data_IF_918172745528
#
_entry.id   IF_918172745528
#
_cell.length_a   1.000
_cell.length_b   1.000
_cell.length_c   1.000
_cell.angle_alpha   90.00
_cell.angle_beta   90.00
_cell.angle_gamma   90.00
#
_symmetry.space_group_name_H-M   'P 1'
#
loop_
_entity.id
_entity.type
_entity.pdbx_description
1 polymer ?
#
# COMPACT_ATOMS: atom_id res chain seq x y z
N UNK A 1 21.27 -4.08 21.57
CA UNK A 1 20.31 -3.49 20.93
C UNK A 1 20.15 -4.03 19.78
N UNK A 2 19.36 -5.01 19.42
CA UNK A 2 19.48 -4.84 17.69
C UNK A 2 18.54 -4.23 17.36
N UNK A 3 18.69 -2.85 16.79
CA UNK A 3 18.20 -1.57 16.27
C UNK A 3 16.90 -2.08 15.26
N UNK A 4 15.76 -1.59 15.03
CA UNK A 4 15.07 -2.08 13.65
C UNK A 4 15.51 -2.17 12.43
N UNK A 5 15.53 -3.43 12.35
CA UNK A 5 16.50 -3.66 10.63
C UNK A 5 15.63 -2.73 9.81
N UNK A 6 16.38 -1.76 9.17
CA UNK A 6 15.59 -0.96 8.16
C UNK A 6 16.23 -1.43 6.87
N UNK A 7 15.57 -1.46 5.77
CA UNK A 7 15.34 -2.12 4.20
C UNK A 7 16.38 -1.46 4.22
N UNK A 8 17.42 -2.25 3.16
CA UNK A 8 18.27 -1.34 2.13
C UNK A 8 17.81 -1.18 1.08
N UNK A 9 16.14 -1.80 0.94
CA UNK A 9 15.70 -2.00 -0.61
C UNK A 9 15.55 0.00 -1.25
N UNK A 10 15.19 0.62 -0.28
CA UNK A 10 15.49 2.38 -1.40
C UNK A 10 16.44 2.48 -1.74
N UNK A 11 17.79 2.39 -0.56
CA UNK A 11 18.88 2.80 -1.62
C UNK A 11 19.30 1.96 -2.71
N UNK A 12 18.95 0.40 -3.19
CA UNK A 12 19.11 0.27 -3.65
C UNK A 12 18.81 -0.18 -4.92
N UNK A 13 16.89 0.26 -5.20
CA UNK A 13 16.29 0.91 -5.94
C UNK A 13 17.13 2.11 -6.92
N UNK A 14 17.18 3.42 -5.72
CA UNK A 14 17.90 4.46 -6.23
C UNK A 14 19.03 4.54 -7.08
N UNK A 15 19.90 3.67 -6.44
CA UNK A 15 21.32 3.13 -7.31
C UNK A 15 21.29 2.65 -8.39
N UNK A 16 20.36 1.48 -8.32
CA UNK A 16 20.25 0.87 -9.69
C UNK A 16 18.81 1.43 -10.58
N UNK A 17 18.47 2.74 -10.25
CA UNK A 17 16.91 3.22 -11.38
C UNK A 17 16.27 2.53 -11.58
N UNK A 18 15.80 1.91 -10.42
CA UNK A 18 14.84 0.71 -10.78
C UNK A 18 13.44 1.56 -10.11
N UNK A 19 12.18 1.41 -10.30
CA UNK A 19 10.81 2.12 -9.37
C UNK A 19 10.74 1.50 -8.58
N UNK A 20 10.41 2.01 -7.29
CA UNK A 20 10.34 1.75 -5.77
C UNK A 20 9.32 2.10 -5.01
N UNK A 21 8.30 1.41 -4.42
CA UNK A 21 7.50 1.86 -3.32
C UNK A 21 7.29 0.97 -2.11
N UNK A 22 7.62 1.77 -1.17
CA UNK A 22 7.73 0.40 0.33
C UNK A 22 5.93 0.78 0.46
N UNK A 23 5.63 -0.36 0.67
CA UNK A 23 4.00 -0.97 1.32
C UNK A 23 3.83 -0.03 2.86
N UNK A 24 3.11 0.70 2.73
CA UNK A 24 3.08 1.37 4.11
C UNK A 24 2.17 0.56 5.30
N UNK A 25 1.44 -0.56 4.53
CA UNK A 25 1.32 -1.74 5.58
C UNK A 25 0.55 -2.71 5.02
N UNK A 26 0.25 -3.69 5.88
CA UNK A 26 0.10 -5.24 5.55
C UNK A 26 -1.64 -4.95 6.34
N UNK A 27 -2.28 -5.25 4.98
CA UNK A 27 -4.28 -5.18 5.53
C UNK A 27 -4.63 -6.69 5.75
N UNK A 28 -3.58 -8.36 5.60
CA UNK A 28 -4.32 -8.70 6.15
C UNK A 28 -3.69 -10.17 6.74
N UNK A 29 -2.63 -9.15 7.46
CA UNK A 29 -1.96 -9.99 8.57
C UNK A 29 -2.91 -10.71 9.69
N UNK A 30 -4.32 -10.32 9.79
CA UNK A 30 -5.46 -10.93 10.72
C UNK A 30 -6.17 -11.16 9.54
N UNK A 31 -6.52 -12.25 9.83
CA UNK A 31 -7.34 -13.25 8.51
C UNK A 31 -8.86 -12.80 8.82
N UNK A 32 -9.28 -11.53 9.24
CA UNK A 32 -10.46 -10.95 9.30
C UNK A 32 -11.10 -9.90 9.07
N UNK A 33 -11.98 -9.96 8.41
CA UNK A 33 -13.02 -8.65 7.52
C UNK A 33 -12.81 -7.54 7.94
N UNK A 34 -13.29 -7.45 9.70
CA UNK A 34 -13.27 -6.18 10.38
C UNK A 34 -11.51 -5.66 10.56
N UNK A 35 -10.81 -6.28 10.92
CA UNK A 35 -9.50 -6.03 10.90
C UNK A 35 -8.91 -5.47 9.89
N UNK A 36 -8.95 -6.36 8.42
CA UNK A 36 -8.72 -5.79 7.11
C UNK A 36 -9.58 -4.72 6.50
N UNK A 37 -10.35 -4.15 7.40
CA UNK A 37 -11.02 -2.63 6.93
C UNK A 37 -10.84 -1.95 7.74
N UNK A 38 -10.26 -1.94 8.85
CA UNK A 38 -9.56 -0.94 9.90
C UNK A 38 -8.09 -0.68 9.13
N UNK A 39 -7.38 -1.78 8.42
CA UNK A 39 -6.15 -1.26 8.00
C UNK A 39 -6.75 -0.21 6.87
N UNK A 40 -7.36 -0.95 5.94
CA UNK A 40 -7.93 0.13 4.67
C UNK A 40 -8.26 1.42 5.00
N UNK A 41 -9.24 1.53 5.98
CA UNK A 41 -9.38 3.08 6.68
C UNK A 41 -7.98 3.41 6.95
N UNK A 42 -7.14 3.11 8.02
CA UNK A 42 -5.80 3.57 8.18
C UNK A 42 -5.01 3.54 6.88
N UNK A 43 -5.09 3.14 5.56
CA UNK A 43 -4.48 3.56 4.77
C UNK A 43 -4.82 4.45 3.45
N UNK A 44 -5.79 4.53 3.80
CA UNK A 44 -6.97 5.88 3.05
C UNK A 44 -6.77 7.23 4.09
N UNK A 45 -6.62 6.79 5.16
CA UNK A 45 -6.11 8.15 5.85
C UNK A 45 -4.48 8.71 5.54
N UNK A 46 -3.86 7.45 5.59
CA UNK A 46 -2.35 8.05 5.09
C UNK A 46 -2.36 8.65 3.49
N UNK A 47 -3.24 7.86 2.78
CA UNK A 47 -2.92 8.43 1.17
C UNK A 47 -3.81 10.03 1.35
N UNK A 48 -5.06 10.63 2.16
CA UNK A 48 -5.39 11.74 2.32
C UNK A 48 -4.20 12.53 2.72
N UNK A 49 -3.39 12.00 3.46
CA UNK A 49 -2.10 12.88 4.19
C UNK A 49 -0.62 12.95 3.31
N UNK A 50 -0.49 12.08 2.64
CA UNK A 50 0.98 11.60 2.25
C UNK A 50 0.19 11.75 0.43
N UNK A 51 -0.78 12.13 0.29
CA UNK A 51 -1.44 12.02 -1.35
C UNK A 51 -1.25 10.73 -1.80
N UNK A 52 -0.18 9.71 -1.46
CA UNK A 52 -0.35 8.39 -1.76
C UNK A 52 -0.10 7.22 -0.40
N UNK A 53 -1.13 6.18 -0.76
CA UNK A 53 -0.45 4.80 0.06
C UNK A 53 -0.47 3.56 -0.48
N UNK A 54 0.17 2.66 0.15
CA UNK A 54 0.57 1.41 -1.06
C UNK A 54 0.33 0.26 0.54
N UNK A 55 -0.88 -0.82 -0.06
CA UNK A 55 -1.50 -1.94 0.94
C UNK A 55 -1.39 -2.85 0.50
N UNK A 56 -0.35 -4.19 0.96
CA UNK A 56 0.04 -5.05 0.50
C UNK A 56 -0.68 -6.32 0.93
N UNK A 57 -1.61 -7.13 0.69
CA UNK A 57 -2.47 -8.40 0.80
C UNK A 57 -1.68 -9.34 0.19
N UNK A 58 -2.13 -10.91 0.89
CA UNK A 58 -2.41 -12.27 0.39
C UNK A 58 -3.26 -12.21 0.01
N UNK A 59 -3.32 -13.94 -1.17
CA UNK A 59 -4.32 -13.75 -2.42
C UNK A 59 -5.57 -14.76 -1.71
N UNK A 60 -5.78 -14.27 -0.48
CA UNK A 60 -6.90 -15.18 0.51
C UNK A 60 -8.05 -14.59 0.03
N UNK A 61 -9.30 -15.05 -0.45
CA UNK A 61 -10.36 -15.16 -0.89
C UNK A 61 -10.85 -13.94 0.08
N UNK A 62 -10.82 -14.12 1.14
CA UNK A 62 -11.63 -12.95 2.10
C UNK A 62 -10.89 -12.08 2.26
N UNK A 63 -9.67 -11.59 1.86
CA UNK A 63 -8.82 -10.56 1.56
C UNK A 63 -9.39 -9.97 0.22
N UNK A 64 -9.51 -10.72 -1.10
CA UNK A 64 -10.18 -10.18 -2.38
C UNK A 64 -11.16 -9.44 -2.13
N UNK A 65 -12.14 -10.63 -1.43
CA UNK A 65 -13.50 -9.99 -1.35
C UNK A 65 -13.65 -8.72 -0.49
N UNK A 66 -12.87 -8.19 0.64
CA UNK A 66 -13.26 -7.41 1.38
C UNK A 66 -12.45 -5.99 0.62
N UNK A 67 -11.42 -6.38 0.12
CA UNK A 67 -10.37 -5.19 -0.50
C UNK A 67 -11.61 -5.13 -1.95
N UNK A 68 -12.24 -5.31 -2.84
CA UNK A 68 -12.85 -5.04 -3.76
C UNK A 68 -14.55 -4.31 -3.04
N UNK A 69 -15.21 -5.33 -1.80
CA UNK A 69 -15.84 -4.37 -1.61
C UNK A 69 -15.72 -3.02 -0.98
N UNK A 70 -14.40 -2.69 -0.08
CA UNK A 70 -14.04 -1.53 0.04
C UNK A 70 -13.79 -0.44 -0.98
N UNK A 71 -13.02 -1.23 -2.34
CA UNK A 71 -12.57 0.07 -3.30
C UNK A 71 -14.35 0.52 -3.59
N UNK A 72 -15.22 0.06 -4.19
CA UNK A 72 -16.13 0.57 -4.46
C UNK A 72 -17.07 1.85 -3.38
N UNK A 73 -16.52 1.64 -2.56
CA UNK A 73 -16.79 2.86 -1.70
C UNK A 73 -15.84 3.94 -1.20
N UNK A 74 -14.84 3.22 -1.24
CA UNK A 74 -13.38 4.15 -1.22
C UNK A 74 -13.49 5.61 -2.63
N UNK A 75 -14.09 4.90 -3.77
CA UNK A 75 -14.11 5.72 -5.15
C UNK A 75 -15.31 6.75 -4.95
N UNK A 76 -16.19 6.44 -4.17
CA UNK A 76 -17.46 7.40 -3.90
C UNK A 76 -16.82 8.26 -3.10
N UNK A 77 -15.66 7.90 -1.92
CA UNK A 77 -15.28 9.09 -1.22
C UNK A 77 -13.88 9.49 -1.71
N UNK A 78 -13.77 9.50 -2.88
CA UNK A 78 -12.65 10.41 -4.25
C UNK A 78 -11.35 9.69 -3.68
N UNK A 79 -11.11 8.57 -3.48
CA UNK A 79 -10.07 7.57 -3.42
C UNK A 79 -10.11 7.12 -4.69
N UNK A 80 -9.21 7.41 -6.09
CA UNK A 80 -8.77 6.79 -7.00
C UNK A 80 -8.08 5.77 -7.25
N UNK A 81 -8.07 4.36 -7.26
CA UNK A 81 -7.19 3.47 -7.13
C UNK A 81 -6.46 2.71 -8.46
N UNK A 82 -5.44 3.08 -8.14
CA UNK A 82 -4.27 2.83 -9.67
C UNK A 82 -3.61 2.00 -9.33
N UNK A 83 -2.85 1.25 -10.69
CA UNK A 83 -2.01 0.15 -10.53
C UNK A 83 -0.60 0.64 -9.49
N UNK A 84 -0.37 -0.36 -9.06
CA UNK A 84 1.05 0.01 -8.92
C UNK A 84 2.34 0.52 -9.69
N UNK A 85 2.23 0.64 -10.96
CA UNK A 85 3.08 1.13 -11.60
C UNK A 85 2.67 2.30 -11.72
N UNK A 86 1.86 2.96 -11.47
CA UNK A 86 1.26 4.45 -11.83
C UNK A 86 2.00 5.30 -10.11
N UNK A 87 2.35 4.63 -9.22
CA UNK A 87 2.56 5.18 -8.15
C UNK A 87 4.10 5.02 -7.78
N UNK A 88 4.50 4.15 -8.62
CA UNK A 88 6.05 3.72 -8.35
C UNK A 88 7.31 5.44 -8.91
N UNK A 89 8.31 5.83 -8.26
CA UNK A 89 8.91 6.91 -8.45
C UNK A 89 9.91 6.16 -9.57
N UNK A 90 9.41 7.02 -10.93
CA UNK A 90 10.65 6.69 -12.06
C UNK A 90 11.84 7.46 -11.49
N UNK A 91 13.04 7.00 -11.38
CA UNK A 91 14.27 7.77 -11.34
C UNK A 91 14.92 8.48 -12.23
N UNK A 92 14.12 8.25 -13.26
CA UNK A 92 14.79 8.75 -14.56
C UNK A 92 13.66 10.15 -15.55
N UNK A 93 12.53 10.05 -14.86
CA UNK A 93 11.75 11.53 -14.74
C UNK A 93 12.06 12.43 -13.84
N UNK A 94 13.35 13.00 -12.69
CA UNK A 94 14.01 13.38 -11.93
C UNK A 94 14.79 14.28 -12.67
#
# INVERSE_FOLDING_TARGET
>A
ALGPARSLAPDLALKDGVPFVAGDMAIDAVQDRGEILKKLDSLEATARAKGTAVGIGSAFDLTVDTVSSWVVEAKKRGIEIVPISAVAIDPQKG
#
